data_IF_548361163546
#
_entry.id   IF_548361163546
#
_cell.length_a   1.000
_cell.length_b   1.000
_cell.length_c   1.000
_cell.angle_alpha   90.00
_cell.angle_beta   90.00
_cell.angle_gamma   90.00
#
_symmetry.space_group_name_H-M   'P 1'
#
loop_
_entity.id
_entity.type
_entity.pdbx_description
1 polymer ?
#
# COMPACT_ATOMS: atom_id res chain seq x y z
N UNK A 1 16.33 -6.17 49.18
CA UNK A 1 15.65 -6.90 48.28
C UNK A 1 15.51 -6.41 46.78
N UNK A 2 16.73 -6.43 46.20
CA UNK A 2 16.63 -5.85 44.47
C UNK A 2 15.60 -6.43 44.14
N UNK A 3 14.38 -5.68 43.43
CA UNK A 3 13.87 -6.56 42.22
C UNK A 3 14.60 -6.67 40.77
N UNK A 4 15.31 -7.67 40.60
CA UNK A 4 15.55 -7.30 39.36
C UNK A 4 14.34 -7.81 37.74
N UNK A 5 14.45 -6.41 37.60
CA UNK A 5 13.46 -6.74 36.44
C UNK A 5 14.15 -7.56 35.08
N UNK A 6 12.91 -8.80 34.71
CA UNK A 6 13.26 -10.11 34.24
C UNK A 6 13.93 -9.41 32.35
N UNK A 7 14.79 -9.58 32.24
CA UNK A 7 16.03 -9.41 31.48
C UNK A 7 15.25 -9.75 30.02
N UNK A 8 14.97 -8.54 29.26
CA UNK A 8 14.09 -8.63 28.02
C UNK A 8 14.56 -9.92 27.20
N UNK A 9 13.96 -10.61 26.73
CA UNK A 9 13.89 -12.15 25.67
C UNK A 9 15.05 -11.54 24.52
N UNK A 10 15.33 -10.32 24.04
CA UNK A 10 16.00 -9.89 22.86
C UNK A 10 17.40 -10.02 23.34
N UNK A 11 18.21 -10.33 24.31
CA UNK A 11 19.32 -10.45 24.80
C UNK A 11 19.93 -12.12 24.40
N UNK A 12 18.78 -13.26 24.40
CA UNK A 12 19.20 -14.44 24.31
C UNK A 12 20.33 -14.49 22.86
N UNK A 13 21.33 -15.45 23.24
CA UNK A 13 22.49 -15.68 22.46
C UNK A 13 21.58 -16.45 20.90
N UNK A 14 22.01 -16.14 20.19
CA UNK A 14 21.85 -16.63 18.99
C UNK A 14 22.32 -17.29 18.79
N UNK A 15 21.90 -18.95 19.02
CA UNK A 15 22.28 -19.99 18.64
C UNK A 15 21.79 -20.17 17.69
N UNK A 16 23.14 -21.45 16.59
CA UNK A 16 23.00 -21.93 15.20
C UNK A 16 23.19 -22.72 15.18
N UNK A 17 22.27 -23.46 15.92
CA UNK A 17 21.87 -25.04 15.87
C UNK A 17 20.89 -25.92 15.16
N UNK A 18 20.68 -26.92 14.75
CA UNK A 18 19.65 -27.45 14.54
C UNK A 18 18.53 -27.68 15.66
N UNK A 19 17.27 -27.65 15.87
CA UNK A 19 16.24 -28.27 16.58
C UNK A 19 16.10 -29.27 16.78
N UNK A 20 15.85 -30.09 17.82
CA UNK A 20 15.93 -31.41 18.19
C UNK A 20 14.26 -32.26 17.67
N UNK A 21 14.30 -33.69 16.99
CA UNK A 21 13.00 -33.81 16.11
C UNK A 21 12.06 -33.93 17.39
N UNK A 22 12.24 -34.26 18.67
CA UNK A 22 11.40 -34.44 19.57
C UNK A 22 10.30 -33.54 19.81
N UNK A 23 11.17 -31.95 19.34
CA UNK A 23 10.43 -30.51 19.74
C UNK A 23 10.05 -30.42 18.72
N UNK A 24 10.69 -30.51 17.17
CA UNK A 24 9.67 -29.96 16.03
C UNK A 24 8.78 -30.85 15.81
N UNK A 25 8.69 -32.49 16.14
CA UNK A 25 7.37 -33.08 16.01
C UNK A 25 6.07 -32.52 16.96
N UNK A 26 6.48 -32.42 18.25
CA UNK A 26 5.42 -31.84 19.16
C UNK A 26 5.15 -30.41 18.86
N UNK A 27 5.75 -29.81 17.90
CA UNK A 27 5.37 -28.43 17.59
C UNK A 27 4.55 -28.98 15.79
N UNK A 28 4.61 -29.75 14.99
CA UNK A 28 3.53 -30.24 14.10
C UNK A 28 2.42 -30.95 14.71
N UNK A 29 2.58 -31.84 15.60
CA UNK A 29 1.11 -32.07 16.19
C UNK A 29 0.11 -30.88 16.35
N UNK A 30 0.44 -30.10 16.82
CA UNK A 30 0.05 -28.52 17.27
C UNK A 30 -0.78 -27.71 15.96
N UNK A 31 -0.29 -28.32 14.71
CA UNK A 31 -0.90 -27.54 13.73
C UNK A 31 -1.92 -28.41 13.16
N UNK A 32 -2.92 -27.82 12.67
CA UNK A 32 -3.94 -28.96 12.05
C UNK A 32 -3.34 -29.25 10.51
N UNK A 33 -2.86 -30.54 10.53
CA UNK A 33 -2.97 -31.51 9.31
C UNK A 33 -2.74 -32.63 9.43
N UNK A 34 -2.99 -32.99 8.00
CA UNK A 34 -3.12 -34.51 7.78
C UNK A 34 -1.81 -35.51 8.45
N UNK A 35 -1.76 -36.83 8.93
CA UNK A 35 -0.43 -37.32 9.71
C UNK A 35 0.27 -37.86 8.31
N UNK A 36 -0.30 -38.19 6.84
CA UNK A 36 1.06 -38.41 6.26
C UNK A 36 1.33 -37.25 5.81
N UNK A 37 1.41 -36.04 5.92
CA UNK A 37 1.54 -34.48 5.54
C UNK A 37 2.62 -34.29 6.88
N UNK A 38 2.33 -34.46 7.91
CA UNK A 38 2.97 -34.07 8.77
C UNK A 38 4.79 -35.31 9.11
N UNK A 39 4.18 -36.46 8.46
CA UNK A 39 5.61 -37.35 8.41
C UNK A 39 6.25 -37.20 7.48
N UNK A 40 5.97 -36.39 6.32
CA UNK A 40 6.77 -35.78 5.23
C UNK A 40 7.56 -34.78 5.52
N UNK A 41 7.05 -33.80 6.71
CA UNK A 41 7.74 -32.51 7.37
C UNK A 41 9.03 -33.46 8.12
N UNK A 42 8.91 -34.06 8.68
CA UNK A 42 9.55 -34.94 9.54
C UNK A 42 11.20 -35.17 8.84
N UNK A 43 10.84 -36.27 7.78
CA UNK A 43 11.24 -36.84 6.52
C UNK A 43 11.99 -35.19 5.91
N UNK A 44 11.60 -34.39 6.04
CA UNK A 44 12.28 -33.48 5.06
C UNK A 44 13.15 -32.64 5.65
N UNK A 45 13.26 -32.49 7.00
CA UNK A 45 13.98 -32.11 8.26
C UNK A 45 15.00 -33.54 8.23
N UNK A 46 14.75 -34.56 8.27
CA UNK A 46 16.14 -35.28 8.13
C UNK A 46 16.79 -35.02 7.30
N UNK A 47 16.42 -35.27 6.13
CA UNK A 47 17.14 -35.40 4.54
C UNK A 47 17.79 -33.90 4.79
N UNK A 48 17.48 -32.69 5.38
CA UNK A 48 18.19 -31.08 5.08
C UNK A 48 18.92 -31.73 6.40
N UNK A 49 18.83 -32.00 7.72
CA UNK A 49 20.41 -32.31 8.36
C UNK A 49 21.51 -33.34 7.83
N UNK A 50 21.09 -34.54 7.06
CA UNK A 50 21.82 -34.88 6.55
C UNK A 50 22.46 -34.57 5.52
N UNK A 51 21.96 -33.05 4.80
CA UNK A 51 22.88 -32.70 3.87
C UNK A 51 23.84 -31.27 4.54
N UNK A 52 22.83 -31.05 5.35
CA UNK A 52 23.81 -30.18 6.28
C UNK A 52 23.68 -30.41 7.46
N UNK A 53 24.95 -30.65 8.16
CA UNK A 53 25.15 -31.05 9.60
C UNK A 53 25.65 -30.43 10.66
N UNK A 54 26.44 -28.99 9.80
CA UNK A 54 26.29 -27.88 10.41
C UNK A 54 25.20 -27.17 9.96
N UNK A 55 24.47 -26.45 10.24
CA UNK A 55 23.51 -25.29 9.41
C UNK A 55 23.99 -24.05 9.23
N UNK A 56 25.65 -23.75 9.93
CA UNK A 56 26.52 -22.49 9.30
C UNK A 56 26.85 -22.99 7.55
N UNK A 57 26.78 -23.99 7.26
CA UNK A 57 27.30 -24.24 6.36
C UNK A 57 25.93 -23.77 5.37
N UNK A 58 25.32 -24.40 5.22
CA UNK A 58 23.34 -24.09 4.87
C UNK A 58 23.40 -22.66 4.60
N UNK A 59 23.74 -21.51 5.84
CA UNK A 59 23.82 -20.24 5.78
C UNK A 59 24.89 -19.46 4.76
N UNK A 60 26.09 -20.06 4.69
CA UNK A 60 27.30 -19.83 3.57
C UNK A 60 26.85 -20.28 2.18
N UNK A 61 25.85 -20.69 2.35
CA UNK A 61 25.37 -21.33 0.67
C UNK A 61 24.91 -20.15 -0.08
N UNK A 62 25.48 -19.93 -1.53
CA UNK A 62 24.85 -19.35 -2.11
C UNK A 62 22.89 -19.41 -2.10
N UNK A 63 22.28 -18.06 -2.18
CA UNK A 63 21.35 -17.72 -1.95
C UNK A 63 20.09 -18.57 -2.76
N UNK A 64 20.58 -18.79 -4.32
CA UNK A 64 19.90 -19.58 -5.23
C UNK A 64 19.43 -21.31 -4.10
N UNK A 65 20.36 -21.59 -3.74
CA UNK A 65 20.35 -22.92 -2.91
C UNK A 65 20.02 -22.81 -1.75
N UNK A 66 19.87 -21.59 -0.87
CA UNK A 66 19.24 -21.68 0.50
C UNK A 66 17.78 -21.49 0.00
N UNK A 67 17.40 -21.00 -0.99
CA UNK A 67 15.80 -19.99 -1.44
C UNK A 67 14.74 -21.66 -1.81
N UNK A 68 15.88 -22.30 -3.11
CA UNK A 68 15.16 -23.90 -3.60
C UNK A 68 14.31 -24.12 -4.52
N UNK A 69 13.42 -22.80 -4.83
CA UNK A 69 12.43 -22.79 -5.85
C UNK A 69 12.85 -21.47 -6.30
N UNK A 70 12.88 -21.76 -7.33
CA UNK A 70 13.53 -20.34 -8.20
C UNK A 70 12.02 -19.75 -9.07
N UNK A 71 12.26 -18.39 -9.85
CA UNK A 71 11.20 -18.41 -10.97
C UNK A 71 11.40 -18.92 -11.88
N UNK A 72 10.40 -19.51 -12.00
CA UNK A 72 10.30 -20.68 -13.10
C UNK A 72 9.60 -22.03 -12.88
N UNK A 73 9.87 -22.11 -11.65
CA UNK A 73 10.16 -23.25 -11.06
C UNK A 73 8.19 -23.71 -10.66
N UNK A 74 8.33 -24.98 -11.12
CA UNK A 74 6.84 -25.56 -9.77
C UNK A 74 6.96 -26.29 -8.70
N UNK A 75 6.20 -25.80 -7.73
CA UNK A 75 6.77 -26.27 -6.22
C UNK A 75 6.72 -27.93 -6.40
N UNK A 76 6.65 -28.71 -6.98
CA UNK A 76 6.59 -30.29 -7.47
C UNK A 76 7.93 -30.11 -7.47
N UNK A 77 8.63 -29.34 -8.18
CA UNK A 77 9.81 -29.35 -9.15
C UNK A 77 10.63 -28.76 -9.03
N UNK A 78 11.21 -27.97 -7.66
CA UNK A 78 11.91 -27.01 -7.35
C UNK A 78 13.59 -27.58 -7.57
N UNK A 79 14.15 -26.74 -7.87
CA UNK A 79 15.73 -26.44 -8.34
C UNK A 79 16.46 -27.50 -7.01
N UNK A 80 16.59 -26.86 -6.27
CA UNK A 80 17.06 -27.78 -5.00
C UNK A 80 15.93 -27.86 -3.63
N UNK A 81 15.34 -28.81 -4.20
CA UNK A 81 14.40 -29.79 -3.41
C UNK A 81 15.02 -29.45 -1.86
N UNK A 82 15.60 -29.65 -1.43
CA UNK A 82 16.20 -30.15 0.38
C UNK A 82 15.87 -28.83 0.84
N UNK A 83 16.62 -27.53 0.27
CA UNK A 83 16.23 -26.29 0.91
C UNK A 83 14.69 -26.04 1.09
N UNK A 84 13.92 -26.09 -0.48
CA UNK A 84 13.03 -25.78 -0.17
C UNK A 84 11.77 -26.49 0.51
N UNK A 85 12.17 -27.96 0.81
CA UNK A 85 11.62 -28.83 1.20
C UNK A 85 11.12 -28.95 2.92
N UNK A 86 12.74 -28.08 3.35
CA UNK A 86 12.85 -27.97 4.88
C UNK A 86 12.63 -26.37 5.20
N UNK A 87 11.07 -25.32 4.67
CA UNK A 87 11.13 -24.46 4.83
C UNK A 87 10.62 -24.35 5.97
N UNK A 88 9.37 -25.00 6.56
CA UNK A 88 8.66 -24.95 7.48
C UNK A 88 9.54 -25.48 8.60
N UNK A 89 10.61 -26.28 8.80
CA UNK A 89 11.72 -26.75 9.86
C UNK A 89 12.62 -25.58 9.77
N UNK A 90 12.86 -24.44 8.97
CA UNK A 90 13.50 -23.57 9.22
C UNK A 90 12.95 -22.12 9.72
N UNK A 91 11.43 -22.25 9.35
CA UNK A 91 10.39 -21.56 10.11
C UNK A 91 10.28 -21.75 11.47
N UNK A 92 10.51 -22.64 11.88
CA UNK A 92 10.22 -23.28 13.27
C UNK A 92 11.40 -23.24 14.40
N UNK A 93 12.89 -23.67 13.54
CA UNK A 93 13.70 -23.54 14.54
C UNK A 93 14.08 -21.84 14.34
N UNK A 94 13.83 -20.99 13.43
CA UNK A 94 14.11 -19.54 13.64
C UNK A 94 12.93 -18.80 14.89
N UNK A 95 11.90 -18.79 14.25
CA UNK A 95 10.69 -18.83 15.25
C UNK A 95 10.80 -19.12 16.81
N UNK A 96 11.79 -19.91 16.93
CA UNK A 96 12.37 -21.05 18.75
C UNK A 96 13.83 -20.24 19.16
N UNK A 97 14.25 -19.50 18.13
CA UNK A 97 15.85 -18.81 18.57
C UNK A 97 17.07 -19.87 18.00
N UNK A 98 16.28 -21.15 17.63
CA UNK A 98 17.77 -21.86 17.22
C UNK A 98 18.21 -21.59 16.03
N UNK A 99 18.42 -20.32 15.15
CA UNK A 99 18.92 -19.46 13.80
C UNK A 99 17.82 -18.49 13.94
N UNK A 100 18.79 -17.74 13.19
CA UNK A 100 18.05 -16.17 12.42
C UNK A 100 17.93 -16.24 11.15
N UNK A 101 17.23 -16.34 10.58
CA UNK A 101 17.01 -15.93 8.99
C UNK A 101 17.24 -14.69 8.70
N UNK A 102 18.67 -14.48 7.55
CA UNK A 102 19.02 -13.22 6.65
C UNK A 102 17.29 -12.70 6.53
N UNK A 103 17.57 -11.18 5.95
CA UNK A 103 16.67 -10.79 5.64
C UNK A 103 16.53 -10.97 3.55
N UNK A 104 17.89 -11.54 2.96
CA UNK A 104 17.85 -11.86 1.51
C UNK A 104 17.41 -12.79 1.47
N UNK A 105 17.36 -13.64 2.72
CA UNK A 105 16.62 -15.23 2.39
C UNK A 105 14.98 -14.67 2.49
N UNK A 106 14.54 -14.22 3.80
CA UNK A 106 13.55 -13.91 3.89
C UNK A 106 12.26 -12.59 2.80
N UNK A 107 13.25 -12.11 1.68
CA UNK A 107 12.32 -11.27 0.90
C UNK A 107 12.75 -12.41 -0.53
N UNK A 108 13.54 -12.92 -0.94
CA UNK A 108 13.54 -13.94 -1.81
C UNK A 108 12.41 -15.13 -1.60
N UNK A 109 11.82 -15.40 -0.65
CA UNK A 109 10.85 -16.01 -0.49
C UNK A 109 9.50 -15.82 -1.09
N UNK A 110 8.92 -15.86 -1.73
CA UNK A 110 7.92 -15.07 -2.42
C UNK A 110 6.47 -15.51 -1.54
N UNK A 111 5.71 -16.79 -1.12
CA UNK A 111 5.21 -17.28 -0.48
C UNK A 111 5.51 -17.96 1.04
N UNK A 112 5.37 -17.19 1.84
CA UNK A 112 5.92 -17.78 3.07
C UNK A 112 4.45 -17.79 4.03
N UNK A 113 4.30 -19.57 4.08
CA UNK A 113 2.46 -19.85 4.94
C UNK A 113 3.31 -19.80 6.15
N UNK A 114 4.11 -18.47 6.98
CA UNK A 114 4.00 -18.59 8.32
C UNK A 114 3.38 -18.17 8.98
N UNK A 115 2.16 -17.60 9.27
CA UNK A 115 1.44 -17.27 10.04
C UNK A 115 0.60 -18.28 10.55
N UNK A 116 0.63 -19.73 9.68
CA UNK A 116 0.13 -21.04 10.65
C UNK A 116 1.54 -21.38 11.76
N UNK A 117 2.72 -21.11 11.44
CA UNK A 117 3.69 -21.48 12.71
C UNK A 117 3.65 -20.57 13.17
N UNK A 118 3.57 -19.12 13.63
CA UNK A 118 3.36 -18.03 14.34
C UNK A 118 2.29 -18.43 15.79
N UNK A 119 1.22 -18.96 15.73
CA UNK A 119 -0.19 -19.27 16.76
C UNK A 119 0.45 -20.40 17.43
N UNK A 120 1.07 -21.55 16.95
CA UNK A 120 0.93 -22.35 18.24
C UNK A 120 2.14 -22.07 18.63
N UNK A 121 2.95 -21.12 18.47
CA UNK A 121 4.16 -20.73 19.23
C UNK A 121 3.87 -19.56 20.28
N UNK A 122 2.60 -19.13 20.11
CA UNK A 122 1.72 -17.75 20.95
C UNK A 122 2.69 -16.21 20.34
N UNK A 123 3.29 -16.35 19.14
CA UNK A 123 3.87 -15.15 18.40
C UNK A 123 2.95 -14.13 18.02
N UNK A 124 3.28 -12.89 18.89
CA UNK A 124 2.53 -11.68 18.72
C UNK A 124 0.94 -11.95 19.29
N UNK A 125 0.69 -12.49 20.20
CA UNK A 125 -0.63 -12.90 20.45
C UNK A 125 -1.21 -11.43 20.88
N UNK A 126 -2.25 -11.27 20.88
CA UNK A 126 -3.20 -10.38 20.53
C UNK A 126 -3.99 -9.79 19.40
N UNK A 127 -2.92 -10.13 18.27
CA UNK A 127 -2.53 -9.84 16.73
C UNK A 127 -4.32 -9.07 16.26
N UNK A 128 -5.41 -9.93 16.59
CA UNK A 128 -6.62 -9.94 16.55
C UNK A 128 -7.24 -8.50 16.96
N UNK A 129 -6.96 -8.51 17.97
CA UNK A 129 -7.22 -7.40 18.76
C UNK A 129 -6.56 -5.85 18.40
N UNK A 130 -5.43 -6.47 18.31
CA UNK A 130 -4.92 -4.98 17.74
C UNK A 130 -5.26 -4.53 16.21
N UNK A 131 -5.48 -5.47 14.94
CA UNK A 131 -6.34 -5.96 13.86
C UNK A 131 -7.81 -4.80 13.83
N UNK A 132 -8.46 -5.13 15.23
CA UNK A 132 -9.75 -4.85 15.41
C UNK A 132 -9.67 -3.65 15.31
N UNK A 133 -8.33 -2.71 16.49
CA UNK A 133 -8.40 -1.67 16.68
C UNK A 133 -8.15 -0.73 15.60
N UNK A 134 -8.02 -1.16 14.56
CA UNK A 134 -7.33 -0.54 13.29
C UNK A 134 -8.15 0.16 12.83
N UNK A 135 -9.48 -0.61 12.60
CA UNK A 135 -11.09 0.15 12.37
C UNK A 135 -11.10 1.58 13.33
N UNK A 136 -10.93 1.77 14.38
CA UNK A 136 -10.69 3.12 14.93
C UNK A 136 -9.97 4.25 14.03
N UNK A 137 -8.61 3.73 13.70
CA UNK A 137 -8.00 4.26 12.59
C UNK A 137 -8.51 4.96 11.45
N UNK A 138 -9.31 4.47 11.12
CA UNK A 138 -9.86 4.27 9.14
C UNK A 138 -9.02 3.49 8.60
N UNK A 139 -8.84 2.60 9.24
CA UNK A 139 -7.64 1.36 8.44
C UNK A 139 -9.28 -0.06 7.99
N UNK A 140 -8.98 -0.37 6.68
CA UNK A 140 -9.57 -2.11 7.06
C UNK A 140 -8.66 -3.03 8.03
N UNK A 141 -9.66 -3.41 8.79
CA UNK A 141 -8.86 -4.95 9.68
C UNK A 141 -8.22 -5.87 8.44
N UNK A 142 -9.18 -6.06 7.34
CA UNK A 142 -8.32 -7.44 6.75
C UNK A 142 -7.10 -6.82 5.87
N UNK A 143 -7.36 -5.76 5.07
CA UNK A 143 -6.08 -5.22 5.00
C UNK A 143 -4.53 -4.89 5.39
N UNK A 144 -5.04 -4.67 6.95
CA UNK A 144 -4.20 -4.64 7.73
C UNK A 144 -3.63 -6.13 8.59
N UNK A 145 -4.51 -6.76 8.59
CA UNK A 145 -4.40 -8.39 8.59
C UNK A 145 -3.53 -9.27 7.82
N UNK A 146 -3.72 -8.67 6.78
CA UNK A 146 -2.96 -9.09 5.55
C UNK A 146 -1.57 -8.65 5.40
N UNK A 147 -1.70 -7.30 6.20
CA UNK A 147 -0.08 -6.39 5.79
C UNK A 147 0.75 -7.35 7.00
N UNK A 148 0.00 -6.92 8.33
CA UNK A 148 1.14 -7.45 9.70
C UNK A 148 1.30 -8.88 9.12
N UNK A 149 0.73 -10.09 8.78
CA UNK A 149 0.49 -11.53 8.26
C UNK A 149 2.52 -11.81 7.05
N UNK A 150 2.11 -10.29 6.77
CA UNK A 150 3.54 -10.44 5.43
C UNK A 150 4.97 -9.75 6.28
N UNK A 151 4.54 -8.94 7.54
CA UNK A 151 6.10 -8.32 8.36
C UNK A 151 5.88 -8.78 9.47
N UNK A 152 4.97 -9.15 10.40
CA UNK A 152 5.57 -9.49 11.31
C UNK A 152 6.32 -10.99 11.41
N UNK A 153 6.03 -12.04 10.94
CA UNK A 153 6.75 -13.61 10.61
C UNK A 153 8.62 -13.28 10.33
N UNK A 154 8.68 -12.16 9.80
CA UNK A 154 9.99 -11.84 8.98
C UNK A 154 10.55 -11.02 10.29
N UNK A 155 10.10 -10.11 11.04
CA UNK A 155 11.08 -9.42 11.89
C UNK A 155 10.88 -10.59 13.50
N UNK A 156 10.12 -11.34 13.01
CA UNK A 156 10.28 -12.21 14.07
C UNK A 156 11.46 -13.26 13.87
N UNK A 157 12.00 -13.83 12.91
CA UNK A 157 12.48 -14.57 12.39
C UNK A 157 13.81 -13.88 12.17
N UNK A 158 14.33 -12.68 11.75
CA UNK A 158 15.19 -12.16 11.85
C UNK A 158 15.73 -11.52 13.28
N UNK A 159 15.08 -10.84 14.03
CA UNK A 159 15.19 -10.59 15.04
C UNK A 159 15.06 -10.92 16.41
N UNK A 160 14.35 -12.15 16.20
CA UNK A 160 13.84 -13.14 17.48
C UNK A 160 12.44 -12.77 18.47
N UNK A 161 12.30 -10.75 17.98
CA UNK A 161 11.42 -10.61 18.81
C UNK A 161 10.01 -10.80 18.32
N UNK A 162 9.24 -11.26 19.19
CA UNK A 162 7.80 -12.43 19.12
C UNK A 162 6.64 -11.47 19.45
N UNK A 163 7.02 -10.95 20.56
CA UNK A 163 5.72 -9.96 21.51
C UNK A 163 5.52 -8.31 20.49
N UNK A 164 4.31 -7.56 20.93
CA UNK A 164 4.21 -6.03 20.24
C UNK A 164 4.98 -5.65 21.01
N UNK A 165 4.98 -5.52 22.48
CA UNK A 165 5.51 -4.70 23.52
C UNK A 165 7.12 -5.01 23.23
N UNK A 166 7.82 -5.53 22.98
CA UNK A 166 9.33 -5.48 22.35
C UNK A 166 9.75 -5.11 21.44
N UNK A 167 8.84 -4.89 20.38
CA UNK A 167 9.11 -4.18 19.06
C UNK A 167 8.97 -2.08 19.34
N UNK A 168 10.22 -2.30 18.49
CA UNK A 168 11.05 -0.90 18.44
C UNK A 168 11.21 -0.26 17.15
N UNK A 169 11.49 1.25 16.99
CA UNK A 169 11.91 1.71 15.78
C UNK A 169 13.03 1.26 15.03
N UNK A 170 13.99 0.48 15.80
CA UNK A 170 15.53 0.53 15.09
C UNK A 170 14.79 -0.91 14.31
N UNK A 171 13.63 -1.90 14.94
CA UNK A 171 13.73 -3.54 14.16
C UNK A 171 13.07 -2.86 13.14
N UNK A 172 12.16 -1.86 12.72
CA UNK A 172 11.66 -1.37 11.50
C UNK A 172 12.34 -0.88 10.59
N UNK A 173 13.26 -0.46 11.18
CA UNK A 173 14.36 0.63 10.45
C UNK A 173 15.61 -0.12 9.70
N UNK A 174 15.92 -1.40 10.46
CA UNK A 174 16.22 -2.72 9.39
C UNK A 174 16.10 -3.02 9.06
N UNK A 175 14.36 -3.74 9.02
CA UNK A 175 14.05 -4.49 8.07
C UNK A 175 13.75 -3.70 6.63
N UNK A 176 13.54 -2.32 7.07
CA UNK A 176 13.55 -1.13 5.48
C UNK A 176 14.66 -1.12 4.83
N UNK A 177 15.63 -1.00 5.86
CA UNK A 177 17.09 -1.07 5.14
C UNK A 177 17.60 -2.33 4.26
N UNK A 178 17.05 -3.51 4.98
CA UNK A 178 16.95 -4.97 4.17
C UNK A 178 15.95 -5.18 2.88
N UNK A 179 15.40 -4.22 3.14
CA UNK A 179 14.02 -4.34 1.73
C UNK A 179 15.11 -3.73 0.77
N UNK A 180 15.56 -2.41 0.82
CA UNK A 180 16.52 -1.84 -0.10
C UNK A 180 17.86 -2.34 -0.16
N UNK A 181 18.43 -3.31 0.35
CA UNK A 181 19.65 -3.80 0.04
C UNK A 181 18.82 -4.89 -0.91
N UNK A 182 18.25 -5.81 -0.45
CA UNK A 182 17.56 -6.83 -1.44
C UNK A 182 17.16 -5.88 -2.71
N UNK A 183 16.40 -5.25 -2.85
CA UNK A 183 15.98 -4.40 -3.74
C UNK A 183 17.07 -3.85 -4.96
N UNK A 184 18.57 -3.84 -4.56
CA UNK A 184 19.39 -3.20 -4.83
C UNK A 184 20.41 -4.33 -5.71
N UNK A 185 20.12 -5.82 -5.38
CA UNK A 185 20.74 -7.03 -6.19
C UNK A 185 20.61 -7.00 -7.29
N UNK A 186 21.41 -7.54 -8.11
CA UNK A 186 21.88 -7.77 -9.30
C UNK A 186 21.40 -9.23 -9.53
N UNK A 187 21.10 -10.01 -8.77
CA UNK A 187 20.44 -11.47 -9.27
C UNK A 187 18.91 -11.37 -8.82
N UNK A 188 18.71 -10.59 -8.53
CA UNK A 188 16.89 -10.05 -8.57
C UNK A 188 16.12 -10.83 -9.15
N UNK A 189 16.26 -11.31 -10.41
CA UNK A 189 15.31 -12.08 -11.47
C UNK A 189 15.34 -13.45 -11.32
N UNK A 190 16.35 -13.99 -10.34
CA UNK A 190 16.20 -15.58 -10.04
C UNK A 190 15.44 -16.00 -9.21
N UNK A 191 14.82 -14.52 -8.66
CA UNK A 191 13.67 -14.84 -7.52
C UNK A 191 12.43 -14.22 -8.08
N UNK A 192 12.72 -13.43 -8.88
CA UNK A 192 11.72 -12.52 -8.93
C UNK A 192 10.84 -12.68 -10.40
N UNK A 193 9.43 -12.57 -10.54
CA UNK A 193 8.75 -13.20 -11.73
C UNK A 193 9.41 -11.49 -12.86
N UNK A 194 9.54 -11.33 -13.88
CA UNK A 194 9.76 -10.04 -14.72
C UNK A 194 8.39 -9.15 -14.79
N UNK A 195 6.99 -9.71 -14.51
CA UNK A 195 5.63 -9.14 -14.78
C UNK A 195 5.63 -8.78 -13.31
N UNK A 196 6.31 -8.91 -12.13
CA UNK A 196 6.49 -7.80 -10.74
C UNK A 196 7.43 -6.70 -11.27
N UNK A 197 6.26 -5.45 -10.34
CA UNK A 197 6.83 -4.22 -10.32
C UNK A 197 8.37 -4.39 -9.37
N UNK A 198 9.32 -4.13 -9.74
CA UNK A 198 10.51 -4.42 -9.56
C UNK A 198 11.38 -3.22 -9.93
N UNK A 199 12.52 -2.76 -8.90
CA UNK A 199 12.21 -2.88 -7.71
C UNK A 199 11.39 -1.91 -7.11
N UNK A 200 10.89 -1.05 -7.70
CA UNK A 200 9.89 0.68 -7.12
C UNK A 200 8.67 -0.74 -6.31
N UNK A 201 7.82 -1.48 -7.23
CA UNK A 201 6.42 -1.92 -6.48
C UNK A 201 6.87 -3.01 -5.31
N UNK A 202 7.85 -3.48 -5.10
CA UNK A 202 8.57 -4.25 -4.14
C UNK A 202 8.44 -3.27 -2.82
N UNK A 203 10.00 -2.11 -3.17
CA UNK A 203 9.65 -0.84 -2.04
C UNK A 203 8.62 -0.39 -1.45
N UNK A 204 7.93 -0.47 -2.42
CA UNK A 204 6.62 0.49 -2.17
C UNK A 204 5.67 -0.25 -1.21
N UNK A 205 5.76 -1.51 -1.53
CA UNK A 205 4.41 -2.18 -1.31
C UNK A 205 4.99 -2.77 0.50
N UNK A 206 6.57 -3.15 0.61
CA UNK A 206 6.91 -3.01 1.75
C UNK A 206 7.02 -2.07 3.13
N UNK A 207 7.24 -0.91 2.80
CA UNK A 207 7.02 0.59 3.18
C UNK A 207 5.59 1.05 3.68
N UNK A 208 4.91 0.07 2.79
CA UNK A 208 3.13 0.54 3.23
C UNK A 208 3.35 -0.30 3.98
N UNK A 209 3.02 -1.74 4.20
CA UNK A 209 3.47 -2.48 5.46
C UNK A 209 4.03 -2.57 6.73
N UNK A 210 4.69 -2.10 6.40
CA UNK A 210 5.50 -1.89 7.49
C UNK A 210 5.08 -0.47 8.49
N UNK A 211 4.78 1.01 7.53
CA UNK A 211 4.00 2.39 8.32
C UNK A 211 2.83 1.46 9.12
N UNK A 212 1.84 0.76 8.33
CA UNK A 212 1.07 0.06 9.17
C UNK A 212 1.31 -0.43 10.54
N UNK A 213 2.26 -1.21 10.07
CA UNK A 213 2.51 -1.60 11.65
C UNK A 213 3.37 -0.33 12.80
N UNK A 214 3.88 0.29 12.23
CA UNK A 214 4.68 1.47 12.98
C UNK A 214 3.59 1.97 13.37
N UNK A 215 2.62 2.66 12.66
CA UNK A 215 1.21 3.06 13.36
C UNK A 215 0.56 2.57 13.91
N UNK A 216 0.45 1.50 14.03
CA UNK A 216 -0.59 0.29 15.28
C UNK A 216 0.58 0.03 16.93
N UNK A 217 1.61 0.11 16.42
CA UNK A 217 2.50 0.29 17.72
C UNK A 217 2.89 1.37 18.32
N UNK A 218 2.77 2.78 17.64
CA UNK A 218 3.05 3.85 18.13
C UNK A 218 1.31 4.43 18.59
N UNK A 219 0.35 3.84 18.13
CA UNK A 219 -0.87 3.78 19.16
C UNK A 219 -0.61 2.98 20.41
N UNK A 220 -0.47 1.98 20.60
CA UNK A 220 -0.08 1.11 21.76
C UNK A 220 0.88 1.71 22.32
N UNK A 221 1.56 2.48 22.30
CA UNK A 221 2.70 3.67 23.50
C UNK A 221 3.84 3.07 23.31
N UNK A 222 3.82 1.90 22.37
CA UNK A 222 5.78 1.36 22.15
C UNK A 222 6.54 2.53 21.76
N UNK A 223 7.72 2.34 21.62
CA UNK A 223 8.78 3.29 21.51
C UNK A 223 9.10 3.42 20.02
N UNK A 224 8.20 4.03 19.16
CA UNK A 224 8.27 3.87 17.81
C UNK A 224 8.11 5.62 16.86
N UNK A 225 8.65 6.04 16.43
CA UNK A 225 8.44 7.15 15.95
C UNK A 225 7.06 7.01 15.35
N UNK A 226 6.09 8.26 15.19
CA UNK A 226 5.01 8.50 14.66
C UNK A 226 5.31 8.57 13.16
N UNK A 227 4.11 7.45 12.45
CA UNK A 227 4.28 8.07 11.32
C UNK A 227 4.06 9.23 10.24
N UNK A 228 4.71 9.79 9.81
CA UNK A 228 4.73 11.12 9.12
C UNK A 228 3.34 11.00 8.03
N UNK A 229 2.40 11.56 7.92
CA UNK A 229 1.51 11.10 6.58
C UNK A 229 2.12 11.75 5.61
N UNK A 230 3.05 11.23 4.84
CA UNK A 230 2.82 11.73 3.54
C UNK A 230 2.43 11.59 2.80
N UNK A 231 1.99 13.01 2.69
CA UNK A 231 0.95 13.90 1.73
C UNK A 231 1.40 13.59 0.09
N UNK A 232 2.61 12.99 0.17
CA UNK A 232 3.31 12.88 -1.33
C UNK A 232 2.25 11.99 -2.88
N UNK A 233 1.00 13.08 -2.98
CA UNK A 233 0.39 12.55 -4.06
C UNK A 233 0.83 12.83 -5.48
N UNK A 234 1.26 12.03 -6.07
CA UNK A 234 1.42 12.34 -7.55
C UNK A 234 2.43 12.66 -7.98
N UNK A 235 3.59 12.05 -8.20
CA UNK A 235 4.66 12.61 -9.37
C UNK A 235 4.05 12.70 -10.48
N UNK A 236 3.71 13.82 -11.42
CA UNK A 236 3.39 14.07 -13.29
C UNK A 236 3.90 12.67 -13.28
N UNK A 237 2.67 12.17 -13.79
CA UNK A 237 2.91 10.92 -15.03
C UNK A 237 3.20 11.82 -16.51
N UNK A 238 4.58 11.17 -17.16
CA UNK A 238 4.61 11.92 -18.19
C UNK A 238 4.18 11.77 -19.57
N UNK A 239 3.63 12.82 -19.87
CA UNK A 239 2.29 12.48 -21.09
C UNK A 239 3.26 11.88 -22.51
N UNK A 240 1.83 11.37 -22.66
CA UNK A 240 2.23 10.59 -24.09
C UNK A 240 2.64 11.49 -25.10
N UNK A 241 1.85 12.47 -25.10
CA UNK A 241 1.91 13.61 -25.85
C UNK A 241 2.26 15.12 -25.65
N UNK A 242 3.36 15.41 -25.14
CA UNK A 242 3.97 16.39 -24.74
C UNK A 242 3.71 17.57 -24.99
N UNK A 243 3.38 17.55 -26.37
CA UNK A 243 3.07 18.88 -27.35
C UNK A 243 1.43 19.44 -26.77
N UNK A 244 0.61 18.51 -26.58
CA UNK A 244 -0.94 18.57 -26.61
C UNK A 244 -0.66 19.38 -24.78
N UNK A 245 -0.23 18.55 -23.74
CA UNK A 245 -0.22 18.27 -22.15
C UNK A 245 0.76 19.90 -22.07
N UNK A 246 1.68 20.72 -22.86
CA UNK A 246 1.83 21.65 -22.62
C UNK A 246 0.85 22.96 -22.32
N UNK A 247 -0.24 22.96 -23.32
CA UNK A 247 -1.33 23.80 -23.45
C UNK A 247 -2.37 23.64 -22.01
N UNK A 248 -2.41 22.18 -21.99
CA UNK A 248 -3.27 22.17 -20.77
C UNK A 248 -2.56 22.26 -19.38
N UNK A 249 -1.01 22.47 -19.17
CA UNK A 249 -0.47 22.78 -18.44
C UNK A 249 -0.38 24.61 -18.06
N UNK A 250 -0.24 25.49 -19.46
CA UNK A 250 -0.59 26.38 -19.25
C UNK A 250 -1.47 27.03 -18.82
N UNK A 251 -2.89 26.45 -19.21
CA UNK A 251 -4.37 26.67 -18.96
C UNK A 251 -5.04 26.42 -17.57
N UNK A 252 -3.95 25.33 -17.27
CA UNK A 252 -4.03 25.15 -15.47
C UNK A 252 -2.81 25.64 -14.60
N UNK A 253 -2.06 26.38 -15.03
CA UNK A 253 -1.71 27.69 -14.53
C UNK A 253 -2.33 29.00 -13.83
N UNK A 254 -2.92 29.15 -15.25
CA UNK A 254 -3.64 30.08 -15.16
C UNK A 254 -4.78 29.88 -13.83
N UNK A 255 -5.31 28.65 -14.18
CA UNK A 255 -7.00 28.49 -13.51
C UNK A 255 -6.17 28.70 -11.84
N UNK A 256 -4.75 28.05 -11.42
CA UNK A 256 -4.04 28.15 -10.17
C UNK A 256 -4.43 29.48 -9.11
N UNK A 257 -4.47 30.60 -10.05
CA UNK A 257 -4.41 31.75 -9.63
C UNK A 257 -6.12 32.34 -9.23
N UNK A 258 -7.14 31.57 -9.73
CA UNK A 258 -8.24 31.71 -9.39
C UNK A 258 -8.72 30.93 -8.13
N UNK A 259 -8.28 29.59 -8.45
CA UNK A 259 -9.23 28.05 -7.81
C UNK A 259 -8.15 27.65 -7.31
N UNK A 260 -9.25 26.89 -5.99
CA UNK A 260 -8.38 26.39 -4.83
C UNK A 260 -7.66 25.00 -5.72
N UNK A 261 -6.48 24.38 -5.26
CA UNK A 261 -6.00 23.28 -5.40
C UNK A 261 -6.03 22.21 -5.74
N UNK A 262 -7.14 21.50 -4.97
CA UNK A 262 -7.74 20.52 -5.59
C UNK A 262 -8.68 20.47 -6.44
N UNK A 263 -9.69 21.49 -6.61
CA UNK A 263 -10.10 21.66 -7.82
C UNK A 263 -9.27 21.81 -9.50
N UNK A 264 -7.90 22.48 -9.35
CA UNK A 264 -7.25 22.61 -10.07
C UNK A 264 -6.79 21.21 -10.31
N UNK A 265 -6.05 20.28 -9.71
CA UNK A 265 -5.82 18.84 -9.24
C UNK A 265 -6.86 17.68 -10.11
N UNK A 266 -8.20 18.34 -9.73
CA UNK A 266 -8.94 17.30 -10.54
C UNK A 266 -9.06 17.67 -11.93
N UNK A 267 -9.23 19.10 -12.38
CA UNK A 267 -8.70 19.52 -13.97
C UNK A 267 -7.89 19.03 -14.54
N UNK A 268 -6.41 18.70 -13.70
CA UNK A 268 -5.32 18.35 -14.09
C UNK A 268 -5.74 16.95 -14.15
N UNK A 269 -6.00 15.75 -13.59
CA UNK A 269 -6.48 14.81 -14.32
C UNK A 269 -7.35 14.61 -15.43
N UNK A 270 -8.52 15.45 -15.42
CA UNK A 270 -9.45 15.15 -16.80
C UNK A 270 -8.52 15.49 -18.06
N UNK A 271 -7.22 16.27 -18.23
CA UNK A 271 -6.36 16.76 -18.87
C UNK A 271 -5.63 15.13 -19.41
N UNK A 272 -5.26 14.77 -18.59
CA UNK A 272 -4.19 13.22 -18.44
C UNK A 272 -5.36 12.53 -19.70
N UNK A 273 -6.39 12.03 -18.90
CA UNK A 273 -7.41 11.03 -19.24
C UNK A 273 -7.81 11.96 -20.59
N UNK A 274 -7.62 12.91 -21.61
CA UNK A 274 -8.34 13.26 -22.69
C UNK A 274 -7.11 13.81 -23.70
N UNK A 275 -5.72 13.78 -23.21
CA UNK A 275 -4.85 13.98 -23.57
C UNK A 275 -3.68 11.91 -24.29
N UNK A 276 -4.11 10.99 -23.24
CA UNK A 276 -4.40 9.84 -23.27
C UNK A 276 -5.32 9.20 -23.96
N UNK A 277 -6.39 9.73 -24.24
CA UNK A 277 -7.23 9.36 -25.04
C UNK A 277 -7.04 9.58 -26.70
N UNK A 278 -6.82 10.99 -26.86
CA UNK A 278 -5.96 11.63 -28.27
C UNK A 278 -4.72 10.41 -28.47
N UNK A 279 -3.78 10.09 -27.82
CA UNK A 279 -2.52 9.56 -27.95
C UNK A 279 -3.08 8.30 -28.06
N UNK A 280 -3.62 7.47 -27.98
CA UNK A 280 -3.91 5.97 -28.24
C UNK A 280 -5.40 5.89 -28.66
N UNK A 281 -6.41 6.81 -29.25
CA UNK A 281 -7.03 6.22 -30.15
C UNK A 281 -7.36 7.11 -31.07
N UNK A 282 -7.40 8.70 -30.55
CA UNK A 282 -7.08 9.72 -32.11
C UNK A 282 -5.44 10.13 -32.18
N UNK A 283 -4.36 9.06 -33.23
CA UNK A 283 -3.09 9.62 -33.29
C UNK A 283 -2.74 10.76 -34.29
N UNK A 284 -4.09 10.71 -34.91
CA UNK A 284 -3.93 11.71 -36.53
C UNK A 284 -4.42 13.07 -35.50
N UNK A 285 -4.79 13.30 -34.69
CA UNK A 285 -5.03 14.64 -34.41
C UNK A 285 -3.82 15.59 -33.78
N UNK A 286 -3.11 16.32 -34.74
CA UNK A 286 -2.12 16.87 -34.17
C UNK A 286 -2.51 18.00 -33.40
N UNK A 287 -2.86 19.00 -33.14
CA UNK A 287 -3.29 19.87 -32.68
C UNK A 287 -4.79 19.84 -31.97
N UNK A 288 -5.48 20.85 -31.36
CA UNK A 288 -6.99 21.33 -30.78
C UNK A 288 -7.81 21.46 -31.31
N UNK A 289 -7.70 22.40 -32.82
CA UNK A 289 -8.31 22.82 -33.52
C UNK A 289 -8.95 21.90 -34.41
N UNK A 290 -8.26 20.62 -34.69
CA UNK A 290 -8.84 19.50 -35.54
C UNK A 290 -10.24 18.73 -34.74
N UNK A 291 -10.30 19.48 -32.99
CA UNK A 291 -11.23 18.85 -32.60
C UNK A 291 -12.91 19.50 -32.57
N UNK A 292 -13.47 18.43 -33.24
CA UNK A 292 -14.88 19.04 -33.70
C UNK A 292 -15.93 18.17 -33.10
N UNK A 293 -17.35 18.37 -32.69
CA UNK A 293 -18.24 18.07 -31.83
C UNK A 293 -18.62 16.75 -31.78
N UNK A 294 -17.94 15.94 -33.78
CA UNK A 294 -18.24 14.17 -33.64
C UNK A 294 -16.36 13.66 -32.74
N UNK A 295 -15.59 14.14 -33.01
CA UNK A 295 -14.70 13.13 -31.78
C UNK A 295 -14.84 13.93 -30.76
N UNK A 296 -15.51 14.97 -29.94
CA UNK A 296 -16.04 15.05 -28.72
C UNK A 296 -17.22 14.22 -28.39
N UNK A 297 -18.21 13.66 -29.37
CA UNK A 297 -18.80 12.69 -28.83
C UNK A 297 -18.04 11.23 -28.85
N UNK A 298 -16.93 10.80 -29.92
CA UNK A 298 -16.11 9.53 -29.61
C UNK A 298 -16.00 9.73 -28.23
N UNK A 299 -14.85 10.65 -27.65
CA UNK A 299 -14.65 10.80 -26.66
C UNK A 299 -15.31 11.06 -25.16
N UNK A 300 -16.44 10.98 -25.51
CA UNK A 300 -17.97 10.87 -24.24
C UNK A 300 -18.30 9.15 -24.31
N UNK A 301 -18.25 8.75 -25.06
CA UNK A 301 -18.12 7.23 -25.56
C UNK A 301 -17.23 6.29 -24.71
N UNK A 302 -15.85 6.67 -24.94
CA UNK A 302 -14.86 6.38 -24.16
C UNK A 302 -14.96 6.40 -22.81
N UNK A 303 -15.05 7.67 -22.35
CA UNK A 303 -15.43 7.41 -21.14
C UNK A 303 -16.34 6.69 -20.06
N UNK A 304 -16.70 6.13 -21.27
CA UNK A 304 -18.12 5.10 -20.40
C UNK A 304 -17.46 3.68 -20.22
N UNK A 305 -16.56 3.39 -20.60
CA UNK A 305 -15.63 2.17 -20.62
C UNK A 305 -14.24 2.34 -19.84
N UNK A 306 -14.10 3.70 -19.22
CA UNK A 306 -13.08 4.07 -18.49
C UNK A 306 -13.17 3.81 -17.07
N UNK A 307 -12.19 3.06 -16.80
CA UNK A 307 -12.07 1.82 -15.31
C UNK A 307 -11.46 3.17 -14.13
N UNK A 308 -12.20 3.18 -13.33
CA UNK A 308 -11.34 4.04 -12.23
C UNK A 308 -10.47 2.97 -11.96
N UNK A 309 -8.69 3.48 -11.84
CA UNK A 309 -7.92 2.24 -11.47
C UNK A 309 -7.52 2.38 -9.79
N UNK A 310 -8.27 2.94 -9.14
CA UNK A 310 -8.57 2.63 -7.67
C UNK A 310 -9.55 1.72 -7.36
N UNK A 311 -10.60 2.04 -7.92
CA UNK A 311 -12.29 1.22 -7.77
C UNK A 311 -11.89 -0.44 -8.92
N UNK A 312 -11.37 -0.24 -9.72
CA UNK A 312 -11.69 -1.34 -10.73
C UNK A 312 -13.33 -1.26 -11.44
N UNK A 313 -13.68 -0.41 -11.05
CA UNK A 313 -15.02 -0.10 -11.40
C UNK A 313 -15.32 0.93 -13.02
N UNK A 314 -16.27 1.06 -13.74
CA UNK A 314 -16.59 2.68 -14.28
C UNK A 314 -16.41 3.57 -13.52
N UNK A 315 -16.31 4.89 -14.68
CA UNK A 315 -16.30 5.87 -14.32
C UNK A 315 -17.62 6.50 -13.52
N UNK A 316 -18.11 6.71 -12.21
CA UNK A 316 -19.34 7.30 -11.87
C UNK A 316 -20.10 8.68 -12.86
N UNK A 317 -21.16 8.56 -13.26
CA UNK A 317 -21.91 9.61 -13.88
C UNK A 317 -21.34 11.13 -13.39
N UNK A 318 -21.01 11.15 -12.68
CA UNK A 318 -20.17 12.37 -11.96
C UNK A 318 -19.26 12.68 -12.55
N UNK A 319 -18.29 11.88 -12.19
CA UNK A 319 -16.90 11.82 -13.01
C UNK A 319 -16.97 11.60 -14.32
N UNK A 320 -17.35 10.95 -15.57
CA UNK A 320 -17.51 11.29 -16.59
C UNK A 320 -17.74 12.76 -17.09
N UNK A 321 -19.35 13.79 -16.48
CA UNK A 321 -19.54 14.80 -16.09
C UNK A 321 -18.38 15.90 -16.36
N UNK A 322 -18.03 15.83 -15.03
CA UNK A 322 -16.79 16.40 -14.43
C UNK A 322 -15.71 16.57 -15.41
N UNK A 323 -14.91 15.30 -16.14
CA UNK A 323 -14.20 15.32 -16.80
C UNK A 323 -14.36 15.92 -18.58
N UNK A 324 -15.52 15.69 -19.32
CA UNK A 324 -16.03 16.04 -20.42
C UNK A 324 -16.18 17.86 -19.92
N UNK A 325 -16.68 18.07 -19.24
CA UNK A 325 -17.07 19.82 -18.94
C UNK A 325 -16.24 20.67 -18.73
N UNK A 326 -14.90 19.69 -17.92
CA UNK A 326 -13.25 20.25 -17.90
C UNK A 326 -12.52 20.49 -19.08
N UNK A 327 -13.04 19.73 -19.96
CA UNK A 327 -11.73 19.48 -21.61
C UNK A 327 -12.76 20.44 -22.46
N UNK A 328 -14.17 20.45 -22.62
CA UNK A 328 -14.94 21.46 -23.35
C UNK A 328 -14.47 22.97 -22.49
N UNK A 329 -14.46 23.16 -21.58
CA UNK A 329 -13.85 24.20 -20.55
C UNK A 329 -12.95 24.73 -21.04
N UNK A 330 -11.87 23.81 -21.13
CA UNK A 330 -9.92 24.51 -21.70
C UNK A 330 -10.47 24.73 -23.30
N UNK A 331 -10.76 24.17 -24.21
CA UNK A 331 -10.93 24.39 -25.37
C UNK A 331 -11.18 25.37 -25.72
N UNK A 332 -12.75 25.56 -24.78
CA UNK A 332 -13.78 27.10 -24.88
C UNK A 332 -12.74 28.63 -24.04
N UNK A 333 -11.82 28.06 -23.49
CA UNK A 333 -11.58 29.15 -22.81
C UNK A 333 -9.94 28.90 -23.98
N UNK A 334 -9.22 28.43 -24.32
CA UNK A 334 -8.36 28.43 -25.65
C UNK A 334 -8.86 29.44 -26.60
N UNK A 335 -9.96 28.52 -27.30
CA UNK A 335 -10.63 29.88 -28.19
C UNK A 335 -10.33 31.09 -27.95
N UNK A 336 -11.38 31.71 -26.67
CA UNK A 336 -11.73 33.06 -25.84
C UNK A 336 -10.22 33.97 -25.50
N UNK A 337 -9.06 32.80 -25.61
CA UNK A 337 -8.16 33.75 -25.31
C UNK A 337 -7.13 33.69 -26.52
N UNK A 338 -7.94 33.06 -27.67
CA UNK A 338 -7.07 33.48 -29.04
C UNK A 338 -5.36 32.67 -29.05
N UNK A 339 -5.80 30.94 -28.39
CA UNK A 339 -4.43 30.53 -28.67
C UNK A 339 -4.52 29.64 -30.02
N UNK A 340 -3.47 29.94 -30.58
CA UNK A 340 -3.29 28.83 -32.01
C UNK A 340 -3.68 27.82 -31.94
N UNK A 341 -4.04 27.13 -32.66
CA UNK A 341 -4.77 25.98 -32.77
C UNK A 341 -5.54 25.27 -32.15
N UNK A 342 -6.47 26.44 -31.81
CA UNK A 342 -7.97 25.79 -30.80
C UNK A 342 -8.67 25.82 -31.57
N UNK A 343 -10.28 25.01 -31.09
CA UNK A 343 -11.17 25.49 -32.11
C UNK A 343 -11.81 26.58 -31.90
N UNK A 344 -12.88 27.19 -33.08
CA UNK A 344 -13.21 28.46 -33.29
C UNK A 344 -15.01 29.10 -32.70
N UNK A 345 -15.35 27.19 -31.99
CA UNK A 345 -16.63 27.32 -31.90
C UNK A 345 -16.60 26.74 -30.71
N UNK A 346 -17.23 26.28 -29.91
CA UNK A 346 -17.57 25.67 -28.75
C UNK A 346 -17.85 24.30 -28.97
N UNK A 347 -17.37 23.18 -28.58
CA UNK A 347 -17.40 21.94 -29.20
C UNK A 347 -18.55 21.06 -28.65
N UNK A 348 -18.98 21.58 -27.17
CA UNK A 348 -19.87 20.95 -26.88
C UNK A 348 -20.96 21.24 -25.89
N UNK A 349 -22.81 20.60 -26.65
CA UNK A 349 -24.01 21.64 -25.66
C UNK A 349 -23.52 21.12 -24.69
N UNK A 350 -24.20 22.45 -23.15
CA UNK A 350 -24.20 21.71 -22.10
C UNK A 350 -25.62 20.70 -21.57
N UNK A 351 -26.49 20.47 -23.13
CA UNK A 351 -27.40 19.40 -22.95
C UNK A 351 -26.92 18.26 -23.11
N UNK A 352 -26.03 18.41 -23.98
CA UNK A 352 -25.33 16.86 -24.31
C UNK A 352 -24.55 15.84 -23.49
N UNK A 353 -24.14 16.79 -22.27
CA UNK A 353 -23.53 16.24 -20.64
C UNK A 353 -24.56 14.92 -20.01
N UNK A 354 -24.46 14.60 -19.71
CA UNK A 354 -25.30 13.22 -18.96
C UNK A 354 -26.04 14.01 -17.80
N UNK A 355 -27.41 13.54 -18.07
CA UNK A 355 -28.31 14.22 -17.39
C UNK A 355 -27.96 13.78 -15.50
N UNK A 356 -28.19 14.36 -14.68
CA UNK A 356 -28.03 14.28 -13.51
C UNK A 356 -29.07 13.75 -12.73
N UNK A 357 -29.44 12.37 -12.00
CA UNK A 357 -30.65 12.46 -11.23
C UNK A 357 -30.61 13.44 -9.86
N UNK A 358 -31.63 13.85 -9.80
CA UNK A 358 -32.05 14.71 -8.81
C UNK A 358 -31.84 14.03 -6.92
N UNK A 359 -30.24 14.27 -7.10
CA UNK A 359 -30.34 13.91 -5.45
C UNK A 359 -30.61 14.29 -4.51
N UNK A 360 -31.32 13.76 -3.35
CA UNK A 360 -31.69 14.46 -2.29
C UNK A 360 -30.44 15.08 -1.73
N UNK A 361 -30.20 16.50 -0.82
CA UNK A 361 -28.94 16.85 -0.80
C UNK A 361 -28.66 16.06 0.74
N UNK A 362 -27.34 16.10 0.78
CA UNK A 362 -26.92 15.30 1.78
C UNK A 362 -26.49 16.24 2.69
N UNK A 363 -27.24 17.35 3.23
CA UNK A 363 -27.07 17.93 4.49
C UNK A 363 -27.69 17.08 5.43
N UNK A 364 -26.61 17.06 6.97
CA UNK A 364 -27.25 16.28 8.00
C UNK A 364 -28.10 17.63 8.61
N UNK A 365 -29.29 16.74 8.72
CA UNK A 365 -30.27 18.37 9.54
C UNK A 365 -29.87 18.63 10.80
N UNK A 366 -30.23 20.10 11.28
CA UNK A 366 -29.33 20.93 12.70
C UNK A 366 -29.04 19.90 14.12
N UNK A 367 -30.30 19.47 13.82
CA UNK A 367 -30.52 18.49 15.28
C UNK A 367 -29.54 17.12 15.38
N UNK A 368 -29.47 16.31 13.71
CA UNK A 368 -28.57 15.28 13.67
C UNK A 368 -27.11 15.56 13.37
N UNK A 369 -27.15 16.94 13.14
CA UNK A 369 -25.53 17.68 13.40
C UNK A 369 -25.07 18.27 14.74
N UNK A 370 -25.89 18.67 15.31
CA UNK A 370 -26.21 19.36 16.91
C UNK A 370 -25.71 17.66 17.73
N UNK A 371 -26.25 16.71 17.47
CA UNK A 371 -25.91 15.72 18.02
C UNK A 371 -24.64 14.72 17.74
N UNK A 372 -24.11 14.74 16.62
CA UNK A 372 -23.01 14.27 15.72
C UNK A 372 -22.04 15.16 16.48
N UNK A 373 -21.82 16.80 16.56
CA UNK A 373 -20.53 17.75 17.46
C UNK A 373 -21.03 17.28 18.60
N UNK A 374 -22.00 16.97 19.78
CA UNK A 374 -21.84 17.04 21.01
C UNK A 374 -20.77 15.03 21.26
N UNK A 375 -20.84 14.86 20.23
CA UNK A 375 -20.26 12.86 19.95
C UNK A 375 -18.86 13.21 19.77
N UNK A 376 -18.40 14.28 19.33
CA UNK A 376 -16.72 14.13 18.75
C UNK A 376 -15.94 14.20 19.49
N UNK A 377 -16.33 14.76 20.96
CA UNK A 377 -15.01 15.02 21.80
C UNK A 377 -14.99 14.22 22.55
N UNK A 378 -16.21 12.91 22.52
CA UNK A 378 -15.83 11.31 22.70
C UNK A 378 -15.85 10.36 22.16
N UNK A 379 -14.49 10.74 20.94
CA UNK A 379 -13.58 10.23 20.32
C UNK A 379 -12.54 10.10 20.33
N UNK A 380 -11.90 9.20 21.31
CA UNK A 380 -10.77 8.79 21.97
C UNK A 380 -9.44 8.90 21.02
N UNK A 381 -9.76 8.72 19.55
CA UNK A 381 -8.38 8.52 18.59
C UNK A 381 -8.56 10.11 17.98
N UNK A 382 -7.21 10.57 17.72
CA UNK A 382 -6.91 12.25 17.18
C UNK A 382 -7.10 11.61 16.02
N UNK A 383 -6.39 10.42 15.31
CA UNK A 383 -6.34 10.47 13.78
C UNK A 383 -8.31 10.37 13.23
N UNK A 384 -8.83 10.00 14.16
CA UNK A 384 -10.55 10.78 14.01
C UNK A 384 -11.21 11.85 14.10
N UNK A 385 -10.13 12.61 15.10
CA UNK A 385 -9.97 13.99 15.55
C UNK A 385 -9.52 15.06 14.96
N UNK A 386 -9.01 15.66 13.37
CA UNK A 386 -8.90 16.26 12.64
C UNK A 386 -8.88 17.44 13.00
N UNK A 387 -9.95 18.03 13.90
CA UNK A 387 -9.88 19.33 14.06
C UNK A 387 -9.03 19.48 15.51
N UNK A 388 -8.25 18.90 15.78
CA UNK A 388 -6.99 18.89 17.21
C UNK A 388 -5.94 19.50 17.08
N UNK A 389 -5.89 20.28 15.57
CA UNK A 389 -4.56 20.88 15.27
C UNK A 389 -4.84 22.15 16.00
N UNK A 390 -3.44 22.50 16.76
CA UNK A 390 -3.45 23.79 17.29
C UNK A 390 -3.28 24.93 15.83
N UNK A 391 -2.79 24.90 14.56
CA UNK A 391 -3.18 25.23 13.35
C UNK A 391 -4.33 25.28 12.45
N UNK A 392 -5.31 26.10 13.29
CA UNK A 392 -7.04 26.23 12.60
C UNK A 392 -6.60 26.82 11.38
N UNK A 393 -7.61 26.97 10.56
CA UNK A 393 -7.92 27.82 9.07
C UNK A 393 -7.95 28.96 10.01
N UNK A 394 -7.82 30.03 9.00
CA UNK A 394 -8.45 31.33 9.86
C UNK A 394 -9.74 31.45 9.70
N UNK A 395 -10.85 31.56 10.91
CA UNK A 395 -11.84 31.91 11.25
C UNK A 395 -12.90 33.06 9.91
N UNK A 396 -13.26 32.12 8.77
CA UNK A 396 -13.84 32.99 7.73
C UNK A 396 -15.26 32.79 8.11
N UNK A 397 -15.61 33.40 9.08
CA UNK A 397 -17.31 34.10 9.12
C UNK A 397 -17.24 35.62 8.68
N UNK A 398 -17.83 35.87 7.60
CA UNK A 398 -18.30 37.09 7.67
C UNK A 398 -18.89 37.87 8.81
N UNK A 399 -18.61 38.88 9.22
CA UNK A 399 -18.66 40.11 9.97
C UNK A 399 -19.96 40.50 9.73
N UNK A 400 -21.67 40.29 9.72
CA UNK A 400 -22.38 40.59 9.63
C UNK A 400 -22.79 41.49 10.45
N UNK A 401 -22.32 42.78 10.74
CA UNK A 401 -22.59 44.42 11.01
C UNK A 401 -24.03 44.48 10.68
N UNK A 402 -24.84 44.36 11.58
CA UNK A 402 -26.51 45.00 11.42
C UNK A 402 -26.13 46.46 11.25
N UNK A 403 -27.45 47.10 9.81
CA UNK A 403 -27.45 48.06 9.70
C UNK A 403 -28.04 48.53 10.37
N UNK A 404 -28.07 49.80 11.46
CA UNK A 404 -29.04 50.44 12.51
C UNK A 404 -29.96 51.21 11.17
N UNK A 405 -31.10 51.12 11.22
CA UNK A 405 -32.22 52.16 11.01
C UNK A 405 -32.32 52.98 11.70
N UNK A 406 -32.15 54.23 10.87
CA UNK A 406 -32.23 55.88 11.48
C UNK A 406 -32.72 56.58 9.85
#
# INVERSE_FOLDING_TARGET
MTHASPKSDADRPVIFEHADEADYAAFLARIPMAESFRRKRLIYRSTFIERWPDIRDWFAAPLPIRIGCLNGDKQAHPTYPVSFRARSYLYYAAMTDRIRLDYDFLFAVGNMRVAETMEPLNAYEGLDALVADSAKIGYSATGVQAALRVVLPRLAMHTGVRSFGDLRQHHLDEMIAGVDAFAARHDTHIFRNEKESFPAGFQRSWRVKTRVLQLLLFQNGNDVIRPQIIQDKRKPIASPRPDLQEWANRWLERKRVSLARPTVDHMAVSMRHFVTYLSTRQPSILNFADINPELFNDYLRHLQFDIATRTGAPLSINARRARAGTVAKFLSDGAAWDWPNFPTRPILDPNDLPKLAHRVPRFIPEDQLSRLMAQLPSLECEFQNVNRHPNGPPDRRPKVTPLARG
#
